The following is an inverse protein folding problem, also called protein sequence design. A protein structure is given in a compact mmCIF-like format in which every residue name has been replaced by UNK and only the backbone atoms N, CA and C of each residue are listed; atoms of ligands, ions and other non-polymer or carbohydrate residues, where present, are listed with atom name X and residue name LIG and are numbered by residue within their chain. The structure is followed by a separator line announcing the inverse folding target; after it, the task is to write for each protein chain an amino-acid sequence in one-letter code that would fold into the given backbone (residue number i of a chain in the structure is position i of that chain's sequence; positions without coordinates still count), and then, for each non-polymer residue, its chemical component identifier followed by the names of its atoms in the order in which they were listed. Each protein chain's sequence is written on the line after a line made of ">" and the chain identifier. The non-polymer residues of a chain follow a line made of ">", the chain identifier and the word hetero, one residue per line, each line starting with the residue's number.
data_IF_645955074507
#
_entry.id   IF_645955074507
#
_cell.length_a   1.000
_cell.length_b   1.000
_cell.length_c   1.000
_cell.angle_alpha   90.00
_cell.angle_beta   90.00
_cell.angle_gamma   90.00
#
_symmetry.space_group_name_H-M   'P 1'
#
loop_
_entity.id
_entity.type
_entity.pdbx_description
1 polymer ?
#
# COMPACT_ATOMS: atom_id res chain seq x y z
N UNK A 1 25.23 5.68 5.22
CA UNK A 1 23.95 6.69 3.74
C UNK A 1 23.58 7.41 4.32
N UNK A 2 22.43 7.04 4.77
CA UNK A 2 21.09 7.43 5.02
C UNK A 2 21.59 8.62 6.26
N UNK A 3 22.59 8.82 7.13
CA UNK A 3 22.69 9.86 8.13
C UNK A 3 23.14 10.94 7.27
N UNK A 4 23.63 11.09 6.32
CA UNK A 4 24.17 12.17 5.33
C UNK A 4 22.80 13.04 4.62
N UNK A 5 21.66 12.07 4.05
CA UNK A 5 20.68 12.39 3.25
C UNK A 5 19.40 13.02 4.43
N UNK A 6 19.67 12.20 5.90
CA UNK A 6 18.66 12.91 6.44
C UNK A 6 19.07 14.41 6.94
N UNK A 7 20.53 14.75 6.44
CA UNK A 7 20.82 16.19 6.89
C UNK A 7 20.48 17.30 5.83
N UNK A 8 19.76 17.02 4.39
CA UNK A 8 19.47 17.53 3.54
C UNK A 8 18.33 18.29 4.30
N UNK A 9 18.12 19.22 3.23
CA UNK A 9 16.71 20.24 3.76
C UNK A 9 15.52 19.57 3.14
N UNK A 10 15.63 19.24 1.94
CA UNK A 10 15.06 18.31 1.37
C UNK A 10 15.58 17.26 0.72
N UNK A 11 14.72 16.13 0.42
CA UNK A 11 15.32 15.26 0.26
C UNK A 11 14.64 14.03 -1.28
N UNK A 12 15.31 13.78 -2.36
CA UNK A 12 14.70 13.23 -3.44
C UNK A 12 13.89 11.92 -3.15
N UNK A 13 12.88 11.64 -3.49
CA UNK A 13 12.13 10.17 -3.51
C UNK A 13 13.00 9.18 -3.63
N UNK A 14 13.87 9.00 -4.47
CA UNK A 14 14.88 7.93 -4.25
C UNK A 14 16.07 8.12 -3.20
N UNK A 15 16.10 9.35 -2.58
CA UNK A 15 16.92 9.35 -1.29
C UNK A 15 16.17 8.85 -0.22
N UNK A 16 15.09 9.48 -0.11
CA UNK A 16 13.75 8.82 0.70
C UNK A 16 13.70 7.41 0.83
N UNK A 17 13.96 6.62 -0.20
CA UNK A 17 13.51 5.17 -0.13
C UNK A 17 15.04 4.63 0.28
N UNK A 18 16.14 5.73 -0.38
CA UNK A 18 17.14 5.17 0.30
C UNK A 18 17.25 5.18 2.29
N UNK A 19 17.15 5.95 2.83
CA UNK A 19 16.68 5.89 4.15
C UNK A 19 15.94 4.91 4.45
N UNK A 20 14.86 5.01 4.01
CA UNK A 20 13.26 3.51 4.28
C UNK A 20 13.79 2.37 4.22
N UNK A 21 14.72 2.06 3.36
CA UNK A 21 14.81 0.83 2.88
C UNK A 21 16.25 0.43 3.94
N UNK A 22 16.88 1.53 4.64
CA UNK A 22 18.00 1.30 5.30
C UNK A 22 18.02 1.07 6.98
N UNK A 23 16.40 1.56 7.75
CA UNK A 23 15.47 1.12 8.48
C UNK A 23 14.96 -0.20 8.67
N UNK A 24 14.13 -0.40 7.36
CA UNK A 24 13.13 -1.51 7.26
C UNK A 24 14.25 -2.63 6.69
N UNK A 25 14.74 -3.51 7.71
CA UNK A 25 16.13 -4.46 6.83
C UNK A 25 15.00 -5.97 7.16
N UNK A 26 14.01 -5.94 7.70
CA UNK A 26 12.79 -6.86 7.46
C UNK A 26 12.25 -6.97 6.38
N UNK A 27 12.24 -6.01 5.24
CA UNK A 27 11.00 -5.47 4.21
C UNK A 27 10.32 -5.87 4.36
N UNK A 28 9.37 -5.72 5.40
CA UNK A 28 8.06 -5.85 5.95
C UNK A 28 7.52 -4.79 5.14
N UNK A 29 7.64 -3.84 4.80
CA UNK A 29 7.13 -2.39 4.79
C UNK A 29 7.27 -1.10 5.66
N UNK A 30 7.40 -1.54 7.14
CA UNK A 30 7.27 -1.04 7.91
C UNK A 30 8.51 -1.28 9.20
N UNK A 31 8.34 0.13 9.43
CA UNK A 31 10.07 0.64 10.22
C UNK A 31 9.35 0.32 12.13
N UNK A 32 9.41 -0.46 12.52
CA UNK A 32 9.17 -1.29 13.82
C UNK A 32 10.69 -1.43 15.24
N UNK A 33 10.04 -1.67 16.69
CA UNK A 33 10.59 -1.70 17.99
C UNK A 33 11.88 -0.78 17.72
N UNK A 34 12.82 -1.73 16.86
CA UNK A 34 14.17 -1.09 17.34
C UNK A 34 14.43 -0.35 15.92
N UNK A 35 13.93 -0.60 14.82
CA UNK A 35 14.41 0.22 13.40
C UNK A 35 14.04 1.46 13.87
N UNK A 36 12.87 1.56 14.24
CA UNK A 36 12.09 2.85 14.40
C UNK A 36 12.78 3.82 15.60
N UNK A 37 13.36 2.96 16.51
CA UNK A 37 14.44 3.35 17.69
C UNK A 37 15.35 4.30 17.42
N UNK A 38 15.86 3.45 16.29
CA UNK A 38 17.50 3.59 15.59
C UNK A 38 17.29 4.95 14.59
N UNK A 39 16.07 4.97 13.84
CA UNK A 39 15.72 5.75 12.55
C UNK A 39 15.33 7.25 13.61
N UNK A 40 14.57 7.26 14.67
CA UNK A 40 14.50 8.42 15.62
C UNK A 40 15.75 9.15 16.16
N UNK A 41 16.51 7.95 16.46
CA UNK A 41 18.25 9.26 16.98
C UNK A 41 19.06 9.23 15.86
N UNK A 42 18.76 8.56 14.99
CA UNK A 42 19.50 9.14 13.77
C UNK A 42 19.63 10.21 13.24
N UNK A 43 18.05 10.69 12.79
CA UNK A 43 17.04 11.97 12.52
C UNK A 43 17.65 12.78 13.30
N UNK A 44 17.22 12.81 14.38
CA UNK A 44 17.65 13.84 15.74
C UNK A 44 19.12 14.25 15.39
N UNK A 45 20.06 13.47 15.50
CA UNK A 45 21.36 13.43 15.22
C UNK A 45 21.92 14.27 14.37
N UNK A 46 21.36 13.61 13.17
CA UNK A 46 21.87 14.08 11.65
C UNK A 46 20.76 15.88 11.64
N UNK A 47 20.51 15.94 12.23
CA UNK A 47 19.26 17.30 12.08
C UNK A 47 20.45 18.33 12.94
N UNK A 48 20.58 17.82 14.20
CA UNK A 48 21.52 18.60 15.54
C UNK A 48 22.69 18.69 14.84
N UNK A 49 23.39 17.67 13.75
CA UNK A 49 24.76 18.22 13.10
C UNK A 49 24.62 18.76 12.15
N UNK A 50 23.62 18.83 11.50
CA UNK A 50 23.35 19.85 10.32
C UNK A 50 23.20 21.63 10.69
N UNK A 51 23.14 21.25 12.09
CA UNK A 51 22.54 22.53 12.69
C UNK A 51 20.93 23.22 12.43
N UNK A 52 20.03 22.18 12.10
CA UNK A 52 18.30 22.06 11.62
C UNK A 52 17.67 21.77 12.32
N UNK A 53 16.60 22.94 13.20
CA UNK A 53 15.74 22.84 13.69
C UNK A 53 14.89 21.43 13.77
N UNK A 54 14.51 20.35 14.51
CA UNK A 54 13.58 19.73 13.72
C UNK A 54 12.04 20.06 13.80
N UNK A 55 11.33 20.33 12.64
CA UNK A 55 9.93 20.65 12.40
C UNK A 55 9.15 20.28 13.79
N UNK A 56 7.85 21.23 13.53
CA UNK A 56 6.78 20.77 14.64
C UNK A 56 6.31 19.10 14.55
N UNK A 57 6.05 18.53 13.32
CA UNK A 57 5.89 17.32 13.24
C UNK A 57 7.18 16.45 13.69
N UNK A 58 8.54 16.77 13.37
CA UNK A 58 9.40 15.38 13.40
C UNK A 58 9.36 15.40 15.06
N UNK A 59 8.78 16.77 15.81
CA UNK A 59 9.45 17.21 17.16
C UNK A 59 7.68 16.13 17.71
N UNK A 60 6.53 16.11 17.36
CA UNK A 60 5.82 15.79 17.99
C UNK A 60 5.93 13.91 17.84
N UNK A 61 6.64 13.62 16.58
CA UNK A 61 6.77 12.03 16.05
C UNK A 61 7.57 11.35 16.88
N UNK A 62 8.80 12.04 17.12
CA UNK A 62 9.34 11.95 17.84
C UNK A 62 8.68 11.27 19.30
N UNK A 63 8.46 12.86 19.90
CA UNK A 63 7.89 12.66 21.23
C UNK A 63 6.67 11.24 21.48
N UNK A 64 6.34 10.93 20.47
CA UNK A 64 5.31 9.80 20.45
C UNK A 64 6.08 8.00 20.75
N UNK A 65 6.47 8.35 19.38
CA UNK A 65 7.06 7.37 18.85
C UNK A 65 8.33 6.51 19.60
N UNK A 66 9.62 7.53 20.55
CA UNK A 66 10.22 7.51 21.61
C UNK A 66 9.72 6.48 22.45
N UNK A 67 8.31 6.54 23.51
CA UNK A 67 8.23 5.88 24.27
C UNK A 67 7.37 4.37 23.34
N UNK A 68 6.88 4.28 22.20
CA UNK A 68 6.38 3.70 21.95
C UNK A 68 6.91 2.17 21.45
N UNK A 69 7.50 1.20 22.07
CA UNK A 69 8.38 -0.01 21.24
C UNK A 69 7.23 -1.03 20.70
N UNK A 70 5.88 -0.39 20.50
CA UNK A 70 4.89 -1.64 19.77
C UNK A 70 4.36 -0.31 18.79
N UNK A 71 4.94 0.71 18.40
CA UNK A 71 4.88 1.28 16.93
C UNK A 71 5.72 1.24 16.15
N UNK A 72 4.76 0.99 15.04
CA UNK A 72 5.25 0.80 14.24
C UNK A 72 4.49 1.87 12.79
N UNK A 73 6.06 2.24 11.73
CA UNK A 73 5.32 3.21 11.06
C UNK A 73 5.61 2.88 9.36
N UNK A 74 4.87 3.28 8.54
CA UNK A 74 4.59 2.84 7.06
C UNK A 74 5.29 3.75 6.88
N UNK A 75 6.01 3.60 5.24
CA UNK A 75 6.55 4.54 3.94
C UNK A 75 5.42 6.09 4.68
N UNK A 76 4.16 5.88 4.37
CA UNK A 76 3.36 7.27 4.56
C UNK A 76 3.28 8.15 5.57
N UNK A 77 3.48 7.53 6.91
CA UNK A 77 3.87 8.10 8.10
C UNK A 77 5.30 9.37 7.89
N UNK A 78 5.99 8.39 7.32
CA UNK A 78 7.99 8.59 7.32
C UNK A 78 7.57 9.81 5.99
N UNK A 79 7.12 9.63 5.13
CA UNK A 79 6.88 10.66 3.93
C UNK A 79 6.10 12.32 4.75
N UNK A 80 5.51 11.55 5.77
CA UNK A 80 4.48 13.08 6.21
C UNK A 80 5.71 13.80 7.31
N UNK A 81 6.92 12.59 7.91
CA UNK A 81 7.73 13.73 8.55
C UNK A 81 8.70 14.18 7.84
N UNK A 82 9.56 13.42 6.92
CA UNK A 82 10.60 13.74 6.19
C UNK A 82 9.89 14.83 4.93
N UNK A 83 11.12 16.11 5.02
CA UNK A 83 10.74 17.46 3.50
C UNK A 83 11.21 16.53 2.61
N UNK A 84 10.30 15.46 2.03
CA UNK A 84 10.68 14.55 0.47
C UNK A 84 10.12 15.77 -0.69
N UNK A 85 10.75 16.29 -0.99
CA UNK A 85 10.63 17.94 -2.24
C UNK A 85 9.65 17.12 -2.97
N UNK A 86 9.59 15.95 -3.59
CA UNK A 86 8.18 15.42 -4.26
C UNK A 86 7.16 14.62 -3.61
N UNK A 87 6.31 14.95 -2.78
CA UNK A 87 5.32 14.63 -2.33
C UNK A 87 4.39 13.59 -2.78
N UNK A 88 5.04 13.20 -4.31
CA UNK A 88 4.17 12.32 -5.23
C UNK A 88 3.18 11.02 -4.57
N UNK A 89 3.64 10.40 -3.42
CA UNK A 89 2.84 9.82 -2.11
C UNK A 89 2.11 10.22 -1.44
N UNK A 90 1.79 11.42 -0.93
CA UNK A 90 1.17 12.34 -0.36
C UNK A 90 0.01 12.61 -1.34
N UNK A 91 0.25 12.88 -2.38
CA UNK A 91 -1.07 13.14 -3.68
C UNK A 91 -1.40 12.46 -4.16
N UNK A 92 -0.70 10.85 -4.46
CA UNK A 92 -1.39 9.50 -4.27
C UNK A 92 -2.37 9.19 -3.35
N UNK A 93 -2.26 9.48 -1.83
CA UNK A 93 -2.65 9.44 -0.85
C UNK A 93 -4.23 10.43 -0.55
N UNK A 94 -3.90 11.52 -1.15
CA UNK A 94 -4.93 12.62 -1.06
C UNK A 94 -6.17 12.08 -2.06
N UNK A 95 -5.94 11.30 -3.16
CA UNK A 95 -6.51 10.81 -4.03
C UNK A 95 -7.18 9.55 -3.98
N UNK A 96 -6.67 8.91 -2.68
CA UNK A 96 -7.23 7.46 -2.27
C UNK A 96 -7.88 8.28 -0.50
N UNK A 97 -9.43 7.89 -0.84
CA UNK A 97 -9.43 8.36 0.58
C UNK A 97 -10.37 7.07 1.21
N UNK A 98 -10.56 6.35 0.29
CA UNK A 98 -11.22 4.96 0.63
C UNK A 98 -10.47 4.03 -0.23
N UNK A 99 -10.46 2.54 0.21
CA UNK A 99 -10.04 1.60 -0.44
C UNK A 99 -10.87 1.09 -1.35
N UNK A 100 -11.94 0.95 -1.35
CA UNK A 100 -12.76 1.28 -2.53
C UNK A 100 -12.51 2.32 -3.63
N UNK A 101 -12.22 2.83 -3.31
CA UNK A 101 -12.04 4.61 -4.15
C UNK A 101 -10.16 3.49 -4.77
N UNK A 102 -9.52 3.32 -3.87
CA UNK A 102 -8.31 2.79 -4.54
C UNK A 102 -8.30 1.54 -5.29
N UNK A 103 -9.65 0.52 -5.05
CA UNK A 103 -9.94 -0.70 -5.63
C UNK A 103 -10.71 -0.28 -7.31
N UNK A 104 -11.47 0.54 -7.25
CA UNK A 104 -11.63 0.96 -8.57
C UNK A 104 -10.53 1.76 -9.40
N UNK A 105 -9.54 2.89 -8.72
CA UNK A 105 -8.19 3.36 -9.61
C UNK A 105 -7.81 2.29 -9.94
N UNK A 106 -7.52 1.19 -9.34
CA UNK A 106 -6.29 -0.44 -9.39
C UNK A 106 -7.06 -0.81 -10.71
N UNK A 107 -8.40 -1.06 -10.65
CA UNK A 107 -8.84 -1.70 -11.76
C UNK A 107 -8.91 -0.81 -13.04
N UNK A 108 -8.94 0.39 -12.82
CA UNK A 108 -8.98 1.34 -14.10
C UNK A 108 -7.36 1.05 -14.86
N UNK A 109 -6.41 0.98 -14.06
CA UNK A 109 -5.14 0.81 -14.61
C UNK A 109 -4.68 -0.44 -14.94
N UNK A 110 -5.23 -1.60 -14.14
CA UNK A 110 -4.77 -2.66 -14.39
C UNK A 110 -5.56 -3.39 -15.56
N UNK A 111 -5.58 -2.58 -16.80
CA UNK A 111 -6.15 -2.78 -18.36
C UNK A 111 -6.14 -4.20 -18.63
N UNK A 112 -5.05 -4.93 -18.96
CA UNK A 112 -5.74 -5.77 -19.14
C UNK A 112 -5.70 -7.32 -18.30
N UNK A 113 -6.31 -6.72 -16.81
CA UNK A 113 -6.66 -7.46 -16.01
C UNK A 113 -6.02 -9.18 -15.46
N UNK A 114 -4.28 -8.44 -15.85
CA UNK A 114 -3.42 -9.13 -14.61
C UNK A 114 -3.62 -9.14 -13.62
N UNK A 115 -4.03 -8.46 -12.44
CA UNK A 115 -3.89 -8.45 -11.69
C UNK A 115 -2.23 -7.72 -10.92
N UNK A 116 -1.86 -7.57 -12.05
CA UNK A 116 -0.36 -6.45 -11.52
C UNK A 116 -0.45 -5.31 -12.17
N UNK A 117 0.20 -4.16 -11.53
CA UNK A 117 0.32 -3.04 -12.29
C UNK A 117 1.71 -3.17 -12.78
N UNK A 118 1.45 -3.13 -14.56
CA UNK A 118 3.34 -2.83 -14.79
C UNK A 118 3.70 -1.39 -14.91
N UNK A 119 5.28 -1.48 -15.17
CA UNK A 119 6.04 -0.12 -15.15
C UNK A 119 5.26 0.49 -16.03
N UNK A 120 4.88 0.41 -17.07
CA UNK A 120 3.72 1.34 -18.51
C UNK A 120 2.63 1.91 -17.94
N UNK A 121 2.01 0.74 -17.09
CA UNK A 121 0.59 1.23 -16.11
C UNK A 121 0.62 1.70 -15.17
N UNK A 122 1.89 2.21 -14.46
CA UNK A 122 1.98 2.70 -13.55
C UNK A 122 2.25 3.79 -13.84
N UNK A 123 3.75 4.18 -15.18
CA UNK A 123 3.74 5.09 -15.25
C UNK A 123 2.43 6.00 -16.16
N UNK A 124 1.57 5.30 -16.75
CA UNK A 124 0.10 5.88 -17.14
C UNK A 124 -0.17 6.56 -15.73
N UNK A 125 -0.71 5.50 -14.60
CA UNK A 125 -1.01 6.38 -13.63
C UNK A 125 -0.94 7.47 -12.87
N UNK A 126 0.57 7.66 -12.85
CA UNK A 126 1.10 9.12 -12.22
C UNK A 126 1.23 9.52 -12.84
N UNK A 127 0.80 9.30 -14.27
CA UNK A 127 0.83 10.57 -15.36
C UNK A 127 -1.14 11.37 -15.50
N UNK A 128 -1.27 10.51 -14.94
CA UNK A 128 -3.04 10.74 -14.97
C UNK A 128 -3.17 11.57 -13.80
N UNK A 129 -2.35 10.71 -12.42
CA UNK A 129 -2.41 11.73 -11.34
C UNK A 129 -1.55 12.87 -11.23
N UNK A 130 -0.52 13.25 -11.93
CA UNK A 130 0.17 14.27 -11.87
C UNK A 130 -0.32 15.50 -12.87
N UNK A 131 -1.51 14.93 -13.86
CA UNK A 131 -1.90 15.53 -14.18
C UNK A 131 -3.43 16.56 -13.93
N UNK A 132 -4.00 15.40 -13.47
CA UNK A 132 -5.32 16.00 -12.25
C UNK A 132 -4.62 16.32 -11.25
N UNK A 133 -3.77 16.64 -10.65
CA UNK A 133 -2.90 17.74 -9.49
C UNK A 133 -2.50 18.98 -10.15
N UNK A 134 -2.55 18.80 -11.79
CA UNK A 134 -2.10 20.12 -11.81
C UNK A 134 -0.47 20.72 -12.19
N UNK A 135 0.28 19.58 -12.17
CA UNK A 135 1.59 19.71 -11.71
C UNK A 135 2.57 19.50 -13.09
N UNK A 136 3.30 20.91 -13.31
CA UNK A 136 3.88 20.25 -14.80
C UNK A 136 5.27 18.97 -13.92
N UNK A 137 5.03 18.11 -15.27
CA UNK A 137 6.01 17.01 -15.17
C UNK A 137 7.11 17.01 -16.60
N UNK A 138 8.24 16.12 -16.03
CA UNK A 138 8.66 15.76 -17.70
C UNK A 138 8.95 14.33 -17.49
N UNK A 139 9.14 14.33 -18.78
CA UNK A 139 8.70 12.47 -19.18
C UNK A 139 9.97 11.44 -18.07
N UNK A 140 11.14 12.61 -18.23
CA UNK A 140 12.18 12.20 -17.24
C UNK A 140 11.76 11.83 -15.71
N UNK A 141 11.25 12.83 -15.39
CA UNK A 141 10.68 12.69 -13.84
C UNK A 141 9.45 11.89 -13.50
N UNK A 142 8.56 11.50 -14.57
CA UNK A 142 7.76 10.91 -14.65
C UNK A 142 8.09 8.80 -14.80
N UNK A 143 9.38 9.20 -15.40
CA UNK A 143 9.73 7.43 -15.35
C UNK A 143 10.71 7.42 -13.94
N UNK A 144 11.43 8.12 -13.47
CA UNK A 144 12.14 8.77 -12.34
C UNK A 144 11.15 7.53 -10.97
N UNK A 145 9.91 8.85 -11.07
CA UNK A 145 8.72 8.45 -10.25
C UNK A 145 8.16 6.93 -10.59
N UNK A 146 8.30 6.44 -11.43
CA UNK A 146 7.99 5.12 -11.91
C UNK A 146 8.95 4.13 -11.29
N UNK A 147 9.80 4.18 -11.61
CA UNK A 147 11.31 3.13 -11.25
C UNK A 147 11.35 3.82 -9.19
N UNK A 148 11.26 4.75 -9.23
CA UNK A 148 10.74 4.84 -7.53
C UNK A 148 9.85 3.93 -6.74
N UNK A 149 8.80 4.13 -7.32
CA UNK A 149 7.54 3.48 -6.94
C UNK A 149 7.69 1.92 -7.08
N UNK A 150 8.05 1.68 -8.13
CA UNK A 150 8.47 -0.02 -8.03
C UNK A 150 9.44 -0.20 -7.20
N UNK A 151 10.62 -0.04 -6.68
CA UNK A 151 11.68 -0.17 -5.97
C UNK A 151 11.15 0.19 -4.38
N UNK A 152 10.09 0.93 -4.41
CA UNK A 152 9.37 1.11 -3.34
C UNK A 152 8.76 -0.03 -2.43
N UNK A 153 7.58 -0.48 -3.72
CA UNK A 153 6.34 -1.43 -3.35
C UNK A 153 6.46 -2.68 -3.65
N UNK A 154 7.41 -2.71 -5.00
CA UNK A 154 7.79 -3.94 -5.58
C UNK A 154 9.10 -4.52 -4.26
N UNK A 155 8.46 -5.49 -3.43
CA UNK A 155 9.04 -5.83 -2.85
C UNK A 155 9.71 -7.58 -3.19
N UNK A 156 9.22 -7.94 -4.30
CA UNK A 156 9.66 -9.21 -4.84
C UNK A 156 10.58 -8.93 -5.95
N UNK A 157 10.88 -7.71 -6.35
CA UNK A 157 11.64 -7.22 -7.49
C UNK A 157 11.26 -8.11 -8.52
N UNK A 158 10.11 -8.16 -9.07
CA UNK A 158 9.30 -8.84 -10.30
C UNK A 158 9.34 -7.43 -11.53
N UNK A 159 9.03 -6.65 -10.92
CA UNK A 159 8.82 -5.18 -11.99
C UNK A 159 7.65 -4.76 -11.96
N UNK A 160 6.26 -5.51 -11.29
CA UNK A 160 5.17 -4.83 -11.11
C UNK A 160 4.67 -5.17 -9.46
N UNK A 161 3.55 -4.23 -9.55
CA UNK A 161 3.12 -4.02 -8.11
C UNK A 161 1.84 -4.60 -8.40
N UNK A 162 1.97 -5.55 -6.91
CA UNK A 162 0.49 -6.25 -6.91
C UNK A 162 -0.29 -5.42 -5.90
N UNK A 163 -1.29 -6.14 -5.98
CA UNK A 163 -2.51 -5.05 -5.22
C UNK A 163 -2.49 -5.02 -3.87
N UNK A 164 -1.36 -5.87 -2.90
CA UNK A 164 -0.88 -5.63 -1.92
C UNK A 164 0.08 -4.59 -1.68
N UNK A 165 0.88 -4.85 -2.13
CA UNK A 165 2.33 -3.69 -2.40
C UNK A 165 1.85 -2.39 -2.41
N UNK A 166 0.84 -1.75 -3.51
CA UNK A 166 0.00 -1.01 -3.68
C UNK A 166 -0.94 -0.62 -2.22
N UNK A 167 -1.31 -1.77 -1.35
CA UNK A 167 -2.31 -1.34 0.00
C UNK A 167 -1.65 -1.23 0.69
N UNK A 168 -0.26 -0.75 1.01
CA UNK A 168 0.55 -0.81 1.74
C UNK A 168 0.59 0.99 1.78
N UNK A 169 0.12 1.53 1.02
CA UNK A 169 -0.27 3.26 0.88
C UNK A 169 -1.52 3.45 1.53
N UNK A 170 -2.69 2.59 2.14
CA UNK A 170 -3.44 2.92 2.23
C UNK A 170 -3.47 2.93 3.97
N UNK A 171 -3.87 3.59 4.45
CA UNK A 171 -4.18 3.79 6.30
C UNK A 171 -4.41 2.67 6.57
N UNK A 172 -3.63 1.72 8.03
CA UNK A 172 -3.42 0.77 8.41
C UNK A 172 -5.61 0.93 8.85
N UNK A 173 -6.03 1.38 9.18
CA UNK A 173 -7.14 1.33 10.00
C UNK A 173 -8.38 0.77 8.36
N UNK A 174 -7.70 1.20 7.28
CA UNK A 174 -8.76 0.99 6.35
C UNK A 174 -8.15 -0.19 5.39
N UNK A 175 -6.75 -0.37 5.72
CA UNK A 175 -6.04 -1.12 5.02
C UNK A 175 -6.76 -2.91 5.61
N UNK A 176 -7.40 -3.24 4.88
CA UNK A 176 -7.70 -4.60 4.97
C UNK A 176 -7.12 -5.85 4.38
N UNK A 177 -6.50 -5.13 3.20
CA UNK A 177 -6.04 -6.35 2.37
C UNK A 177 -4.57 -7.02 2.93
N UNK A 178 -3.82 -5.80 3.57
CA UNK A 178 -2.88 -6.68 4.63
C UNK A 178 -3.73 -7.64 5.23
N UNK A 179 -4.76 -7.30 6.26
CA UNK A 179 -5.27 -8.52 7.33
C UNK A 179 -5.47 -9.76 5.87
N UNK A 180 -5.63 -9.37 5.00
CA UNK A 180 -6.29 -10.64 4.08
C UNK A 180 -4.92 -11.34 3.61
N UNK A 181 -3.79 -11.24 4.01
CA UNK A 181 -2.92 -11.53 3.64
C UNK A 181 -2.70 -13.12 4.43
N UNK A 182 -3.27 -13.05 5.79
CA UNK A 182 -3.02 -14.55 6.84
C UNK A 182 -4.29 -15.06 6.43
N UNK A 183 -5.14 -14.85 5.56
CA UNK A 183 -6.08 -15.46 5.20
C UNK A 183 -6.13 -16.16 3.68
N UNK A 184 -4.77 -15.89 2.95
CA UNK A 184 -4.94 -16.01 1.47
C UNK A 184 -4.45 -17.62 1.53
N UNK A 185 -5.42 -18.29 0.48
CA UNK A 185 -5.49 -20.00 0.28
C UNK A 185 -4.54 -20.19 -0.82
N UNK A 186 -3.97 -21.29 -1.61
CA UNK A 186 -3.39 -21.46 -2.65
C UNK A 186 -4.79 -21.82 -3.58
N UNK A 187 -4.81 -21.66 -4.60
CA UNK A 187 -5.34 -21.54 -5.89
C UNK A 187 -6.13 -22.61 -6.10
N UNK A 188 -5.74 -23.57 -5.87
CA UNK A 188 -6.80 -25.01 -5.81
C UNK A 188 -8.09 -24.79 -4.76
N UNK A 189 -7.40 -24.41 -3.52
CA UNK A 189 -8.57 -24.12 -2.34
C UNK A 189 -9.31 -23.35 -3.16
N UNK A 190 -9.19 -21.77 -3.24
CA UNK A 190 -9.21 -20.58 -4.21
C UNK A 190 -10.80 -21.40 -5.04
N UNK A 191 -10.32 -22.00 -6.32
CA UNK A 191 -11.29 -22.24 -6.74
C UNK A 191 -12.41 -23.04 -6.66
N UNK A 192 -11.84 -24.23 -5.72
CA UNK A 192 -13.09 -24.97 -4.90
C UNK A 192 -14.07 -23.81 -4.18
N UNK A 193 -13.79 -23.13 -3.55
CA UNK A 193 -14.44 -21.62 -2.27
C UNK A 193 -15.60 -21.26 -3.61
N UNK A 194 -14.54 -20.74 -5.13
CA UNK A 194 -15.37 -19.83 -5.71
C UNK A 194 -16.33 -20.48 -6.61
N UNK A 195 -15.92 -21.97 -6.82
CA UNK A 195 -17.48 -22.90 -7.56
C UNK A 195 -18.42 -23.31 -6.15
N UNK A 196 -17.73 -23.22 -5.04
CA UNK A 196 -19.23 -23.74 -4.11
C UNK A 196 -20.15 -22.97 -3.88
N UNK A 197 -19.24 -21.10 -3.77
CA UNK A 197 -20.06 -19.45 -3.31
C UNK A 197 -21.11 -19.10 -4.67
N UNK A 198 -20.31 -19.84 -5.89
CA UNK A 198 -20.57 -19.37 -7.29
C UNK A 198 -22.27 -20.34 -7.56
N UNK A 199 -23.42 -20.29 -6.65
CA UNK A 199 -24.54 -21.16 -6.16
C UNK A 199 -25.13 -21.30 -7.95
N UNK A 200 -25.57 -20.03 -8.63
CA UNK A 200 -25.83 -19.72 -10.45
C UNK A 200 -25.18 -20.12 -11.38
N UNK A 201 -23.23 -20.72 -11.28
CA UNK A 201 -22.52 -21.18 -11.56
C UNK A 201 -22.31 -20.29 -13.38
N UNK A 202 -22.72 -19.18 -12.96
CA UNK A 202 -22.35 -17.72 -13.79
C UNK A 202 -21.45 -17.52 -14.19
N UNK A 203 -20.39 -17.89 -13.37
CA UNK A 203 -19.54 -17.74 -13.57
C UNK A 203 -18.40 -16.21 -12.96
N UNK A 204 -19.02 -15.56 -12.29
CA UNK A 204 -18.98 -14.16 -11.30
C UNK A 204 -19.50 -14.17 -10.15
N UNK A 205 -19.24 -13.96 -9.20
CA UNK A 205 -19.92 -13.85 -7.76
C UNK A 205 -20.60 -12.14 -7.72
N UNK A 206 -21.79 -12.78 -6.97
CA UNK A 206 -22.63 -11.29 -6.83
C UNK A 206 -22.25 -11.03 -5.55
N UNK A 207 -23.07 -9.50 -4.89
CA UNK A 207 -23.05 -8.97 -3.58
C UNK A 207 -23.29 -10.11 -3.00
N UNK A 208 -24.34 -11.02 -3.13
CA UNK A 208 -25.06 -11.61 -2.11
C UNK A 208 -24.01 -13.23 -1.78
N UNK A 209 -23.02 -13.74 -3.17
CA UNK A 209 -22.25 -14.61 -2.71
C UNK A 209 -21.14 -14.33 -2.15
N UNK A 210 -20.67 -13.09 -2.35
CA UNK A 210 -19.47 -12.19 -2.08
C UNK A 210 -19.63 -12.12 -0.55
N UNK A 211 -21.07 -11.63 -0.15
CA UNK A 211 -21.27 -11.31 1.55
C UNK A 211 -21.28 -12.65 2.25
N UNK A 212 -22.09 -13.61 1.69
CA UNK A 212 -21.99 -15.17 2.27
C UNK A 212 -20.74 -15.85 2.33
N UNK A 213 -19.61 -15.80 1.51
CA UNK A 213 -18.33 -15.77 1.55
C UNK A 213 -17.59 -15.20 2.51
N UNK A 214 -17.42 -13.84 2.84
CA UNK A 214 -16.79 -12.76 3.73
C UNK A 214 -17.50 -13.30 5.19
N UNK A 215 -18.96 -13.93 5.16
CA UNK A 215 -18.98 -14.57 6.69
C UNK A 215 -18.10 -15.97 6.81
N UNK A 216 -18.49 -16.40 5.88
CA UNK A 216 -17.72 -18.18 6.58
C UNK A 216 -16.33 -17.65 6.49
N UNK A 217 -15.48 -16.76 5.78
CA UNK A 217 -14.43 -16.03 5.94
C UNK A 217 -13.94 -15.48 7.45
N UNK A 218 -14.44 -14.90 7.81
CA UNK A 218 -14.77 -13.92 8.91
C UNK A 218 -14.84 -15.26 9.73
N UNK A 219 -15.83 -16.26 9.76
CA UNK A 219 -16.42 -17.28 11.01
C UNK A 219 -14.85 -17.90 11.20
N UNK A 220 -13.98 -18.44 10.01
CA UNK A 220 -12.95 -18.95 9.99
C UNK A 220 -11.68 -18.86 10.41
N UNK A 221 -12.13 -17.35 10.32
CA UNK A 221 -10.32 -16.58 10.99
C UNK A 221 -10.87 -14.99 11.41
N UNK A 222 -11.89 -15.29 12.68
CA UNK A 222 -12.23 -14.61 13.90
C UNK A 222 -11.03 -13.95 14.29
N UNK A 223 -9.95 -14.58 14.31
CA UNK A 223 -8.50 -13.92 15.04
C UNK A 223 -8.08 -12.51 14.21
N UNK A 224 -8.30 -12.41 13.03
CA UNK A 224 -7.70 -11.83 11.90
C UNK A 224 -8.65 -11.02 10.82
N UNK A 225 -9.78 -11.51 11.03
CA UNK A 225 -10.45 -10.65 10.39
C UNK A 225 -11.80 -10.12 11.26
N UNK A 226 -12.56 -8.82 11.37
CA UNK A 226 -13.34 -7.98 12.23
C UNK A 226 -15.12 -8.61 11.37
N UNK A 227 -16.06 -9.36 11.67
CA UNK A 227 -16.55 -9.11 11.57
C UNK A 227 -17.85 -7.83 11.06
N UNK A 228 -17.59 -7.11 11.97
CA UNK A 228 -18.43 -5.67 12.19
C UNK A 228 -17.59 -5.07 10.86
N UNK A 229 -16.41 -5.74 10.46
CA UNK A 229 -16.00 -4.53 8.85
C UNK A 229 -16.61 -5.27 7.78
N UNK A 230 -17.31 -6.49 7.72
CA UNK A 230 -17.59 -7.20 6.91
C UNK A 230 -18.36 -6.46 5.60
N UNK A 231 -18.99 -5.38 5.76
CA UNK A 231 -19.74 -4.73 4.88
C UNK A 231 -18.37 -3.72 4.24
N UNK A 232 -17.87 -3.09 4.82
CA UNK A 232 -16.41 -2.83 4.55
C UNK A 232 -16.15 -3.31 3.32
N UNK A 233 -15.39 -4.49 3.67
CA UNK A 233 -14.70 -5.40 3.25
C UNK A 233 -15.44 -5.95 1.85
N UNK A 234 -16.67 -6.01 2.03
CA UNK A 234 -17.88 -6.44 0.70
C UNK A 234 -17.70 -5.43 -0.03
N UNK A 235 -17.77 -3.76 -0.01
CA UNK A 235 -18.00 -2.50 -1.11
C UNK A 235 -16.47 -2.66 -1.56
N UNK A 236 -15.59 -3.02 -0.63
CA UNK A 236 -14.14 -2.95 -1.34
C UNK A 236 -13.71 -3.78 -2.42
N UNK A 237 -14.31 -5.44 -1.64
CA UNK A 237 -13.83 -5.90 -3.27
C UNK A 237 -15.12 -5.96 -4.11
N UNK A 238 -16.27 -5.35 -4.19
CA UNK A 238 -17.00 -4.85 -4.86
C UNK A 238 -16.42 -3.66 -5.75
N UNK A 239 -15.76 -3.12 -5.36
CA UNK A 239 -15.44 -2.27 -6.70
C UNK A 239 -14.14 -2.53 -7.48
N UNK A 240 -13.71 -3.96 -7.12
CA UNK A 240 -12.57 -4.52 -8.07
C UNK A 240 -13.78 -5.50 -9.23
N UNK A 241 -15.60 -5.13 -8.81
CA UNK A 241 -16.93 -6.05 -9.87
C UNK A 241 -16.43 -5.07 -11.23
N UNK A 242 -16.58 -6.16 -12.61
CA UNK A 242 -16.89 -5.61 -13.35
C UNK A 242 -18.80 -5.41 -13.54
N UNK A 243 -19.44 -4.09 -12.82
CA UNK A 243 -20.71 -3.40 -12.62
C UNK A 243 -21.39 -4.54 -11.82
N UNK A 244 -20.69 -4.83 -10.44
CA UNK A 244 -21.52 -5.85 -10.04
C UNK A 244 -21.08 -6.92 -9.94
N UNK A 245 -20.24 -7.81 -10.99
CA UNK A 245 -19.82 -9.22 -10.99
C UNK A 245 -18.24 -9.15 -10.98
N UNK A 246 -17.90 -9.81 -9.91
CA UNK A 246 -17.05 -10.07 -9.20
C UNK A 246 -16.12 -11.68 -10.25
N UNK A 247 -15.20 -11.22 -10.90
CA UNK A 247 -14.47 -12.69 -11.90
C UNK A 247 -13.64 -13.39 -10.61
N UNK A 248 -13.83 -14.45 -11.37
CA UNK A 248 -12.06 -15.41 -10.36
C UNK A 248 -10.97 -14.77 -10.42
N UNK A 249 -10.66 -14.07 -11.35
CA UNK A 249 -9.04 -13.27 -11.69
C UNK A 249 -9.59 -12.06 -10.39
N UNK A 250 -10.36 -11.59 -10.56
CA UNK A 250 -10.65 -9.92 -9.62
C UNK A 250 -10.63 -10.76 -8.06
N UNK A 251 -11.30 -11.60 -7.48
CA UNK A 251 -11.53 -11.91 -6.30
C UNK A 251 -10.35 -12.73 -5.81
N UNK A 252 -9.14 -13.31 -6.95
CA UNK A 252 -8.23 -13.95 -6.49
C UNK A 252 -6.93 -13.20 -5.84
N UNK A 253 -7.17 -11.59 -6.84
CA UNK A 253 -5.87 -10.79 -6.09
C UNK A 253 -5.86 -10.70 -4.27
N UNK A 254 -7.38 -10.93 -4.17
CA UNK A 254 -7.39 -10.45 -2.72
C UNK A 254 -7.23 -11.72 -1.64
N UNK A 255 -7.76 -13.08 -2.47
CA UNK A 255 -7.77 -14.90 -1.69
C UNK A 255 -6.96 -15.45 -2.01
N UNK A 256 -6.31 -15.17 -3.02
CA UNK A 256 -5.31 -15.80 -3.63
C UNK A 256 -3.80 -15.82 -3.20
N UNK A 257 -2.98 -17.24 -2.49
CA UNK A 257 -1.64 -16.85 -2.62
C UNK A 257 -1.24 -16.78 -3.76
N UNK A 258 -0.66 -15.85 -4.61
CA UNK A 258 0.57 -15.97 -5.47
C UNK A 258 1.13 -16.99 -5.07
N UNK A 259 1.25 -18.15 -5.65
CA UNK A 259 2.99 -19.57 -5.79
C UNK A 259 4.19 -18.94 -7.05
#
# INVERSE_FOLDING_TARGET
>A
MANALLQGVEISASQFLDIFNHYDNDGNGYIEGKELQNFIKELQQARKQAGLELTDQMKAFVAEYEKNTEGKIGIVELVQILPTEENFLLFFRQQLKSCAEFMQAWRNYDADHSGYIEADELKNFLRDLLREAKKPYDEKKLEEYTQTTLKIFDSNNDGKLCLLEMARLLPDQENFLLKFQGVKMPRKEFNKIFELYDKDGNGYMDENELDALLKDLCEKNKKVLDSNKIPTYKTAIMALSDGGKLYRTELALVLCADN
#
